data_IF_695231730677
#
_entry.id   IF_695231730677
#
_cell.length_a   1.000
_cell.length_b   1.000
_cell.length_c   1.000
_cell.angle_alpha   90.00
_cell.angle_beta   90.00
_cell.angle_gamma   90.00
#
_symmetry.space_group_name_H-M   'P 1'
#
loop_
_entity.id
_entity.type
_entity.pdbx_description
1 polymer ?
#
# COMPACT_ATOMS: atom_id res chain seq x y z
N UNK A 1 -13.90 15.81 6.87
CA UNK A 1 -12.53 14.37 7.55
C UNK A 1 -12.50 13.34 6.17
N UNK A 2 -13.85 12.89 5.34
CA UNK A 2 -13.25 11.74 4.73
C UNK A 2 -12.47 12.72 3.65
N UNK A 3 -12.73 13.67 2.52
CA UNK A 3 -11.44 14.15 1.77
C UNK A 3 -10.43 14.72 2.29
N UNK A 4 -10.03 14.38 3.94
CA UNK A 4 -8.85 14.70 4.35
C UNK A 4 -8.20 13.76 4.50
N UNK A 5 -8.83 12.47 4.80
CA UNK A 5 -8.22 10.60 5.25
C UNK A 5 -7.77 10.38 3.51
N UNK A 6 -8.51 10.75 2.28
CA UNK A 6 -8.44 10.47 0.87
C UNK A 6 -7.15 11.30 0.62
N UNK A 7 -6.95 12.15 0.73
CA UNK A 7 -5.55 13.32 0.74
C UNK A 7 -4.58 12.71 1.36
N UNK A 8 -4.62 12.11 2.59
CA UNK A 8 -3.80 11.81 3.70
C UNK A 8 -4.09 10.23 4.13
N UNK A 9 -3.94 9.26 3.64
CA UNK A 9 -4.76 8.31 3.86
C UNK A 9 -3.47 7.34 5.20
N UNK A 10 -2.58 7.84 5.26
CA UNK A 10 -1.36 7.23 6.79
C UNK A 10 -1.34 8.35 8.24
N UNK A 11 -2.66 9.00 8.08
CA UNK A 11 -3.11 9.62 9.35
C UNK A 11 -3.92 8.63 10.40
N UNK A 12 -3.17 8.30 11.50
CA UNK A 12 -3.97 7.77 12.24
C UNK A 12 -5.60 8.17 13.21
N UNK A 13 -6.08 7.25 13.71
CA UNK A 13 -6.92 7.65 14.66
C UNK A 13 -7.12 8.75 15.85
N UNK A 14 -5.88 8.40 16.44
CA UNK A 14 -5.38 9.08 17.40
C UNK A 14 -5.14 10.77 17.04
N UNK A 15 -4.59 10.75 16.07
CA UNK A 15 -4.07 11.98 15.57
C UNK A 15 -5.54 13.07 15.08
N UNK A 16 -6.54 12.23 14.17
CA UNK A 16 -7.69 12.70 13.80
C UNK A 16 -8.53 13.09 15.25
N UNK A 17 -8.66 12.31 16.61
CA UNK A 17 -9.61 12.99 17.03
C UNK A 17 -8.99 14.09 18.49
N UNK A 18 -7.63 14.21 18.57
CA UNK A 18 -6.85 15.33 19.18
C UNK A 18 -6.87 16.88 18.28
N UNK A 19 -7.46 16.28 16.94
CA UNK A 19 -7.69 17.67 15.76
C UNK A 19 -9.20 17.77 16.23
N UNK A 20 -9.88 17.20 16.07
CA UNK A 20 -11.26 17.16 16.14
C UNK A 20 -11.62 18.00 17.47
N UNK A 21 -11.00 17.43 18.90
CA UNK A 21 -10.68 17.58 20.31
C UNK A 21 -11.00 19.29 19.93
N UNK A 22 -9.30 19.38 19.66
CA UNK A 22 -8.93 20.91 19.73
C UNK A 22 -9.96 22.07 18.89
N UNK A 23 -10.36 21.71 17.69
CA UNK A 23 -11.28 22.33 16.65
C UNK A 23 -12.99 22.64 17.07
N UNK A 24 -12.89 21.31 18.39
CA UNK A 24 -14.73 21.57 18.16
C UNK A 24 -14.88 21.26 19.64
N UNK A 25 -13.78 21.82 20.60
CA UNK A 25 -13.95 21.70 22.21
C UNK A 25 -14.84 20.13 22.66
N UNK A 26 -14.43 19.03 21.90
CA UNK A 26 -14.75 17.81 22.32
C UNK A 26 -14.12 16.56 23.11
N UNK A 27 -14.97 15.61 23.39
CA UNK A 27 -13.68 14.82 23.96
C UNK A 27 -14.33 13.35 23.32
N UNK A 28 -13.94 13.64 21.76
CA UNK A 28 -13.99 11.89 21.58
C UNK A 28 -12.24 10.88 21.68
N UNK A 29 -13.04 9.96 21.90
CA UNK A 29 -12.00 8.58 22.00
C UNK A 29 -11.38 8.22 20.43
N UNK A 30 -9.75 7.98 20.41
CA UNK A 30 -9.32 7.35 18.92
C UNK A 30 -10.78 6.14 18.58
N UNK A 31 -11.42 5.39 19.47
CA UNK A 31 -12.28 4.20 19.27
C UNK A 31 -13.57 4.62 18.37
N UNK A 32 -14.20 5.97 19.10
CA UNK A 32 -14.90 6.76 18.58
C UNK A 32 -14.80 6.83 17.63
N UNK A 33 -13.80 7.96 16.71
CA UNK A 33 -13.31 7.79 15.43
C UNK A 33 -13.27 6.88 14.62
N UNK A 34 -12.70 6.09 15.16
CA UNK A 34 -12.12 4.57 14.28
C UNK A 34 -13.97 4.12 13.86
N UNK A 35 -14.98 4.24 14.48
CA UNK A 35 -16.28 3.55 14.22
C UNK A 35 -17.14 3.92 13.50
N UNK A 36 -16.61 5.55 13.68
CA UNK A 36 -17.62 6.21 13.08
C UNK A 36 -16.62 6.33 11.39
N UNK A 37 -15.27 6.06 11.28
CA UNK A 37 -14.71 5.89 10.01
C UNK A 37 -15.36 4.87 9.01
N UNK A 38 -15.45 3.52 9.94
CA UNK A 38 -15.42 2.23 9.75
C UNK A 38 -17.41 2.33 8.80
N UNK A 39 -17.92 3.64 9.21
CA UNK A 39 -19.56 3.81 8.97
C UNK A 39 -19.43 4.58 7.62
N UNK A 40 -18.41 5.23 7.08
CA UNK A 40 -18.37 6.10 6.10
C UNK A 40 -16.66 5.12 4.92
N UNK A 41 -16.90 3.96 5.39
CA UNK A 41 -16.22 2.77 4.26
C UNK A 41 -14.81 3.03 4.45
N UNK A 42 -13.92 4.13 5.29
CA UNK A 42 -12.87 4.16 5.84
C UNK A 42 -12.43 3.27 6.69
N UNK A 43 -11.66 1.97 6.30
CA UNK A 43 -11.14 1.14 6.89
C UNK A 43 -9.89 1.55 6.98
N UNK A 44 -8.67 0.81 7.94
CA UNK A 44 -7.27 1.35 8.34
C UNK A 44 -6.66 -0.24 7.79
N UNK A 45 -6.11 -0.24 6.39
CA UNK A 45 -5.24 -1.16 6.21
C UNK A 45 -4.02 -1.39 6.42
N UNK A 46 -3.09 -2.12 6.74
CA UNK A 46 -1.30 -2.77 6.61
C UNK A 46 -1.19 -2.64 5.75
N UNK A 47 -0.22 -1.36 5.22
CA UNK A 47 0.19 -1.54 3.57
C UNK A 47 1.52 -2.90 3.44
N UNK A 48 1.44 -3.69 1.97
CA UNK A 48 1.81 -4.80 1.95
C UNK A 48 3.70 -4.40 1.58
N UNK A 49 4.49 -4.65 2.07
CA UNK A 49 5.48 -4.52 2.21
C UNK A 49 5.89 -4.69 0.70
N UNK A 50 6.80 -3.37 -0.20
CA UNK A 50 7.11 -3.77 -0.93
C UNK A 50 8.48 -3.26 -1.74
N UNK A 51 9.79 -4.07 -1.95
CA UNK A 51 10.83 -3.66 -2.30
C UNK A 51 10.86 -2.35 -3.14
N UNK A 52 11.89 -1.29 -2.18
CA UNK A 52 12.12 0.39 -2.84
C UNK A 52 12.56 0.24 -4.28
N UNK A 53 11.85 0.58 -5.32
CA UNK A 53 12.53 0.55 -6.62
C UNK A 53 13.14 1.58 -6.74
N UNK A 54 14.18 2.31 -7.45
CA UNK A 54 15.08 3.62 -7.98
C UNK A 54 14.09 3.66 -8.84
N UNK A 55 14.22 5.25 -9.55
CA UNK A 55 13.26 5.64 -10.63
C UNK A 55 13.97 4.96 -12.17
N UNK A 56 14.97 4.56 -12.03
CA UNK A 56 15.58 3.66 -12.91
C UNK A 56 15.03 2.42 -13.17
N UNK A 57 14.97 1.56 -11.94
CA UNK A 57 14.48 0.78 -11.95
C UNK A 57 12.67 0.33 -12.48
N UNK A 58 12.04 1.37 -11.99
CA UNK A 58 10.69 1.82 -12.31
C UNK A 58 10.47 1.68 -13.68
N UNK A 59 11.42 2.79 -14.38
CA UNK A 59 11.42 2.78 -15.89
C UNK A 59 11.43 1.41 -16.96
N UNK A 60 12.64 1.16 -16.32
CA UNK A 60 13.19 -0.35 -17.01
C UNK A 60 12.12 -1.50 -16.73
N UNK A 61 11.21 -1.09 -15.66
CA UNK A 61 10.05 -2.44 -15.44
C UNK A 61 8.97 -2.19 -15.90
N UNK A 62 8.31 -0.48 -16.46
CA UNK A 62 7.75 -0.46 -17.29
C UNK A 62 7.92 -0.44 -18.60
N UNK A 63 9.05 -0.61 -19.42
CA UNK A 63 9.57 -0.33 -20.18
C UNK A 63 9.41 -1.58 -20.89
N UNK A 64 10.15 -2.85 -19.91
CA UNK A 64 9.80 -4.14 -20.60
C UNK A 64 8.62 -4.83 -20.33
N UNK A 65 7.45 -3.67 -19.41
CA UNK A 65 6.12 -4.07 -19.64
C UNK A 65 4.95 -4.06 -21.09
N UNK A 66 5.54 -2.45 -21.53
CA UNK A 66 5.26 -2.15 -23.02
C UNK A 66 5.41 -3.08 -23.97
N UNK A 67 6.75 -3.26 -23.55
CA UNK A 67 7.41 -4.10 -24.77
C UNK A 67 7.04 -5.87 -25.10
N UNK A 68 6.28 -6.33 -24.04
CA UNK A 68 5.86 -7.64 -24.27
C UNK A 68 4.86 -7.97 -23.70
N UNK A 69 3.76 -6.73 -23.59
CA UNK A 69 2.46 -6.29 -23.56
C UNK A 69 1.89 -7.56 -24.63
N UNK A 70 1.90 -7.56 -25.98
CA UNK A 70 1.29 -8.58 -26.75
C UNK A 70 1.76 -9.61 -27.34
N UNK A 71 2.98 -9.95 -26.54
CA UNK A 71 3.53 -11.35 -26.88
C UNK A 71 3.04 -12.48 -26.81
N UNK A 72 2.79 -13.33 -27.49
CA UNK A 72 1.96 -14.39 -27.66
C UNK A 72 2.55 -15.19 -26.78
N UNK A 73 1.27 -16.52 -26.12
CA UNK A 73 1.64 -17.78 -25.40
C UNK A 73 2.81 -18.49 -25.94
N UNK A 74 2.91 -18.69 -27.48
CA UNK A 74 3.78 -19.51 -28.18
C UNK A 74 5.44 -18.67 -27.75
N UNK A 75 5.31 -17.26 -27.43
CA UNK A 75 6.51 -16.80 -27.10
C UNK A 75 7.15 -16.65 -25.71
N UNK A 76 6.26 -17.02 -24.80
CA UNK A 76 6.62 -17.26 -23.29
C UNK A 76 6.95 -18.66 -23.27
N UNK A 77 6.20 -19.57 -24.20
CA UNK A 77 6.83 -20.96 -24.04
C UNK A 77 8.21 -21.55 -23.91
N UNK A 78 8.75 -20.22 -25.25
CA UNK A 78 10.12 -20.72 -24.93
C UNK A 78 11.48 -19.66 -24.14
N UNK A 79 10.51 -19.20 -23.47
CA UNK A 79 11.10 -18.50 -22.18
C UNK A 79 11.78 -19.58 -21.11
N UNK A 80 13.06 -19.71 -20.66
CA UNK A 80 13.58 -20.34 -19.86
C UNK A 80 13.35 -19.71 -18.85
N UNK A 81 12.58 -19.74 -17.35
CA UNK A 81 12.82 -18.68 -16.26
C UNK A 81 13.76 -19.30 -15.44
N UNK A 82 15.12 -18.47 -14.71
CA UNK A 82 15.85 -19.25 -13.69
C UNK A 82 15.91 -18.18 -12.65
N UNK A 83 15.34 -18.93 -10.96
CA UNK A 83 15.83 -17.29 -9.82
C UNK A 83 16.33 -19.04 -9.36
N UNK A 84 17.08 -17.65 -8.15
CA UNK A 84 18.22 -18.44 -7.45
C UNK A 84 17.17 -17.85 -6.31
N UNK A 85 17.17 -18.99 -5.20
CA UNK A 85 16.07 -18.95 -3.59
C UNK A 85 17.06 -19.21 -2.72
N UNK A 86 17.37 -18.53 -1.72
CA UNK A 86 18.03 -18.58 -0.63
C UNK A 86 17.16 -19.90 0.54
N UNK A 87 17.67 -21.02 0.62
CA UNK A 87 16.96 -21.98 1.46
C UNK A 87 17.88 -22.20 2.65
N UNK A 88 17.34 -21.85 3.94
CA UNK A 88 17.67 -21.99 4.41
C UNK A 88 17.45 -23.43 5.70
N UNK A 89 18.02 -24.10 5.95
CA UNK A 89 17.86 -25.57 6.91
C UNK A 89 17.68 -25.09 8.35
N UNK A 90 18.07 -24.41 8.93
CA UNK A 90 18.06 -23.75 10.20
C UNK A 90 18.09 -22.48 10.51
N UNK A 91 16.80 -22.54 11.30
CA UNK A 91 16.75 -20.62 11.87
C UNK A 91 18.03 -20.27 12.65
N UNK A 92 18.50 -19.43 12.31
CA UNK A 92 19.75 -18.51 12.25
C UNK A 92 19.24 -17.07 12.14
#
# INVERSE_FOLDING_TARGET
MKKKIERFPKIGSIKIAEEINSEFNTNYSARTIKNYLKTVDLSAFRPLKKPLLSSKNIFSRFQYSIEHLWDSEAYWKKVLWLDEAKINLFWI
#
